data_IF_179487419608
#
_entry.id   IF_179487419608
#
_cell.length_a   1.000
_cell.length_b   1.000
_cell.length_c   1.000
_cell.angle_alpha   90.00
_cell.angle_beta   90.00
_cell.angle_gamma   90.00
#
_symmetry.space_group_name_H-M   'P 1'
#
loop_
_entity.id
_entity.type
_entity.pdbx_description
1 polymer ?
#
# COMPACT_ATOMS: atom_id res chain seq x y z
N UNK A 1 -31.16 -32.20 39.17
CA UNK A 1 -31.52 -32.21 37.65
C UNK A 1 -31.38 -31.12 36.76
N UNK A 2 -32.45 -30.12 37.29
CA UNK A 2 -32.78 -29.01 36.34
C UNK A 2 -31.28 -27.93 36.33
N UNK A 3 -30.61 -27.69 37.38
CA UNK A 3 -29.28 -27.10 37.77
C UNK A 3 -27.68 -27.45 36.97
N UNK A 4 -27.61 -28.89 36.81
CA UNK A 4 -27.03 -29.75 35.79
C UNK A 4 -26.94 -29.16 34.66
N UNK A 5 -28.13 -29.23 34.34
CA UNK A 5 -28.00 -29.08 32.86
C UNK A 5 -27.76 -27.33 32.52
N UNK A 6 -28.32 -26.84 33.16
CA UNK A 6 -27.59 -25.37 33.18
C UNK A 6 -26.38 -25.29 33.02
N UNK A 7 -25.49 -26.17 33.91
CA UNK A 7 -24.31 -25.32 34.01
C UNK A 7 -23.42 -25.86 32.78
N UNK A 8 -24.05 -27.27 32.47
CA UNK A 8 -23.49 -27.97 30.94
C UNK A 8 -23.17 -27.52 30.15
N UNK A 9 -24.45 -26.53 29.63
CA UNK A 9 -25.13 -25.23 28.61
C UNK A 9 -24.13 -24.16 28.32
N UNK A 10 -23.92 -24.19 29.84
CA UNK A 10 -22.89 -22.70 29.38
C UNK A 10 -21.65 -23.14 29.54
N UNK A 11 -21.07 -24.61 29.73
CA UNK A 11 -19.67 -24.78 29.30
C UNK A 11 -19.81 -24.88 28.23
N UNK A 12 -20.68 -25.77 27.61
CA UNK A 12 -20.35 -25.67 26.23
C UNK A 12 -20.39 -24.60 24.79
N UNK A 13 -21.30 -23.52 25.37
CA UNK A 13 -21.30 -22.37 24.99
C UNK A 13 -20.14 -21.56 25.20
N UNK A 14 -19.54 -21.75 25.92
CA UNK A 14 -18.08 -21.16 26.00
C UNK A 14 -16.92 -21.76 25.23
N UNK A 15 -16.68 -23.05 25.38
CA UNK A 15 -16.04 -23.97 23.96
C UNK A 15 -16.27 -23.34 23.10
N UNK A 16 -17.58 -23.32 22.11
CA UNK A 16 -17.98 -22.80 20.99
C UNK A 16 -17.59 -21.46 20.76
N UNK A 17 -17.39 -20.58 21.95
CA UNK A 17 -16.66 -19.37 21.78
C UNK A 17 -15.42 -19.11 21.70
N UNK A 18 -14.23 -20.12 21.88
CA UNK A 18 -12.87 -20.40 22.57
C UNK A 18 -12.51 -19.86 21.08
N UNK A 19 -13.17 -20.72 19.73
CA UNK A 19 -12.79 -20.77 18.25
C UNK A 19 -12.82 -20.13 17.43
N UNK A 20 -12.93 -18.81 17.69
CA UNK A 20 -12.83 -17.70 16.49
C UNK A 20 -10.93 -17.83 15.79
N UNK A 21 -11.13 -18.60 15.02
CA UNK A 21 -10.09 -18.76 14.69
C UNK A 21 -9.06 -17.36 13.93
N UNK A 22 -8.84 -16.26 14.36
CA UNK A 22 -7.95 -15.64 14.18
C UNK A 22 -6.65 -15.83 14.57
N UNK A 23 -6.03 -16.14 12.73
CA UNK A 23 -4.28 -16.12 12.71
C UNK A 23 -4.11 -14.76 12.97
N UNK A 24 -3.10 -14.38 13.75
CA UNK A 24 -2.24 -13.03 13.57
C UNK A 24 -1.24 -13.15 12.57
N UNK A 25 -1.33 -12.37 11.33
CA UNK A 25 -0.61 -12.36 10.15
C UNK A 25 0.59 -11.26 10.82
N UNK A 26 1.18 -11.44 11.98
CA UNK A 26 2.83 -10.64 12.69
C UNK A 26 3.04 -11.86 13.48
N UNK A 27 1.86 -12.99 13.77
CA UNK A 27 2.47 -14.20 14.04
C UNK A 27 3.50 -15.42 13.61
N UNK A 28 4.22 -15.58 14.14
CA UNK A 28 5.20 -16.64 13.51
C UNK A 28 5.25 -17.46 13.96
N UNK A 29 5.36 -19.16 14.02
CA UNK A 29 5.16 -19.88 14.79
C UNK A 29 6.64 -20.28 15.50
N UNK A 30 6.56 -20.24 16.74
CA UNK A 30 7.57 -20.59 17.71
C UNK A 30 9.10 -20.85 17.27
N UNK A 31 9.89 -20.20 16.79
CA UNK A 31 10.70 -20.22 16.30
C UNK A 31 11.38 -20.18 14.70
N UNK A 32 10.15 -19.62 13.89
CA UNK A 32 10.09 -19.18 12.79
C UNK A 32 10.90 -17.47 12.54
N UNK A 33 11.88 -17.02 11.79
CA UNK A 33 11.95 -16.25 11.42
C UNK A 33 10.89 -15.18 10.43
N UNK A 34 10.38 -14.27 10.81
CA UNK A 34 9.71 -13.41 10.17
C UNK A 34 9.92 -13.26 8.92
N UNK A 35 9.09 -13.45 8.16
CA UNK A 35 9.31 -13.05 6.78
C UNK A 35 9.85 -11.20 6.46
N UNK A 36 9.45 -10.33 7.18
CA UNK A 36 10.17 -9.44 6.88
C UNK A 36 11.20 -9.16 7.49
N UNK A 37 11.77 -10.22 8.18
CA UNK A 37 13.16 -10.00 8.40
C UNK A 37 14.19 -10.53 7.31
N UNK A 38 13.34 -11.44 6.58
CA UNK A 38 14.25 -12.17 5.36
C UNK A 38 14.32 -11.16 3.89
N UNK A 39 13.97 -9.96 4.46
CA UNK A 39 13.89 -8.87 3.38
C UNK A 39 14.71 -7.56 3.47
N UNK A 40 15.88 -7.67 2.16
CA UNK A 40 17.37 -6.60 2.36
C UNK A 40 15.95 -5.34 1.58
N UNK A 41 16.33 -4.30 2.05
CA UNK A 41 15.70 -3.14 1.18
C UNK A 41 16.94 -3.19 0.56
N UNK A 42 17.34 -3.16 -1.28
CA UNK A 42 18.69 -2.56 -1.44
C UNK A 42 18.23 -1.18 -2.51
N UNK A 43 17.23 -0.86 -3.06
CA UNK A 43 17.08 0.23 -3.70
C UNK A 43 15.77 0.96 -3.14
N UNK A 44 16.20 2.51 -2.85
CA UNK A 44 14.83 3.55 -2.93
C UNK A 44 14.64 4.68 -3.92
N UNK A 45 14.52 4.36 -4.79
CA UNK A 45 14.49 6.17 -5.56
C UNK A 45 13.02 6.93 -5.46
N UNK A 46 13.06 7.62 -4.80
CA UNK A 46 12.26 8.94 -4.05
C UNK A 46 13.17 10.16 -3.96
N UNK A 47 12.23 11.00 -4.05
CA UNK A 47 12.93 12.45 -4.12
C UNK A 47 13.49 12.87 -2.97
N UNK A 48 14.43 13.75 -2.94
CA UNK A 48 15.25 14.08 -2.14
C UNK A 48 15.28 14.21 -0.29
N UNK A 49 13.94 15.02 -0.01
CA UNK A 49 12.93 15.36 1.15
C UNK A 49 12.55 14.31 1.71
N UNK A 50 11.61 13.10 1.13
CA UNK A 50 11.22 12.07 1.70
C UNK A 50 11.67 10.85 1.61
N UNK A 51 13.22 10.42 0.93
CA UNK A 51 13.94 9.28 0.69
C UNK A 51 14.36 9.16 1.89
N UNK A 52 15.00 10.06 2.90
CA UNK A 52 15.95 9.52 3.73
C UNK A 52 14.95 8.88 4.78
N UNK A 53 13.70 9.51 4.89
CA UNK A 53 12.50 8.52 5.68
C UNK A 53 12.02 7.62 5.42
N UNK A 54 11.78 7.37 4.20
CA UNK A 54 11.97 5.88 3.73
C UNK A 54 12.53 5.03 3.68
N UNK A 55 13.60 5.27 3.66
CA UNK A 55 14.73 4.43 3.74
C UNK A 55 14.68 3.97 4.88
N UNK A 56 14.73 4.52 6.17
CA UNK A 56 14.67 4.66 8.02
C UNK A 56 13.57 4.14 7.85
N UNK A 57 12.64 4.09 7.21
CA UNK A 57 10.86 3.33 7.82
C UNK A 57 11.25 1.92 7.54
N UNK A 58 11.61 1.91 6.15
CA UNK A 58 11.59 0.50 5.27
C UNK A 58 12.24 -0.58 6.36
N UNK A 59 13.65 0.29 6.66
CA UNK A 59 14.84 -0.65 7.42
C UNK A 59 14.42 -0.63 8.93
N UNK A 60 13.69 0.04 9.22
CA UNK A 60 13.31 -0.23 11.05
C UNK A 60 12.00 -1.11 11.08
N UNK A 61 11.40 -1.61 10.00
CA UNK A 61 10.24 -2.67 9.84
C UNK A 61 10.73 -3.82 9.42
N UNK A 62 11.43 -3.72 8.07
CA UNK A 62 12.16 -5.07 6.84
C UNK A 62 13.80 -4.65 6.81
N UNK A 63 14.26 -5.82 7.59
CA UNK A 63 15.67 -5.89 7.71
C UNK A 63 16.23 -7.42 8.48
N UNK A 64 17.45 -8.12 8.02
CA UNK A 64 18.21 -8.64 8.55
C UNK A 64 18.23 -8.18 10.09
N UNK A 65 18.14 -9.40 11.01
CA UNK A 65 18.66 -8.55 12.40
C UNK A 65 19.40 -9.67 12.51
N UNK A 66 21.05 -9.52 12.78
CA UNK A 66 21.98 -10.27 12.74
C UNK A 66 22.57 -10.98 11.69
N UNK A 67 23.11 -12.37 11.84
CA UNK A 67 23.84 -12.83 10.83
C UNK A 67 22.89 -13.80 9.60
N UNK A 68 21.38 -13.47 9.43
CA UNK A 68 20.66 -14.09 8.96
C UNK A 68 20.63 -13.33 7.30
N UNK A 69 20.94 -13.97 6.44
CA UNK A 69 21.43 -14.11 4.84
C UNK A 69 19.83 -13.38 4.30
N UNK A 70 19.83 -12.04 3.95
CA UNK A 70 18.39 -11.99 3.10
C UNK A 70 18.19 -12.92 1.69
N UNK A 71 16.72 -13.36 2.04
CA UNK A 71 16.38 -14.10 0.46
C UNK A 71 15.70 -13.43 -0.13
N UNK A 72 15.04 -12.06 0.32
CA UNK A 72 14.25 -11.34 -0.78
C UNK A 72 15.14 -9.94 -0.90
N UNK A 73 15.47 -9.55 -2.13
CA UNK A 73 15.26 -8.09 -2.24
C UNK A 73 14.61 -7.29 -3.01
N UNK A 74 14.24 -6.25 -1.84
CA UNK A 74 13.38 -5.25 -2.29
C UNK A 74 13.67 -3.93 -2.82
N UNK A 75 13.04 -3.70 -3.83
CA UNK A 75 13.59 -2.58 -4.30
C UNK A 75 12.10 -1.41 -4.71
N UNK A 76 11.82 -0.18 -4.41
CA UNK A 76 10.94 1.11 -4.17
C UNK A 76 11.27 1.81 -4.94
N UNK A 77 10.40 2.20 -5.47
CA UNK A 77 9.95 3.60 -6.75
C UNK A 77 8.94 5.10 -5.57
N UNK A 78 9.20 5.87 -4.93
CA UNK A 78 8.63 6.49 -4.67
C UNK A 78 7.90 7.98 -5.37
N UNK A 79 6.84 8.12 -5.43
CA UNK A 79 6.79 9.52 -5.44
C UNK A 79 5.71 10.43 -4.18
N UNK A 80 6.16 11.51 -4.32
CA UNK A 80 4.84 12.25 -3.37
C UNK A 80 4.44 13.68 -4.46
N UNK A 81 3.28 14.06 -3.42
CA UNK A 81 2.28 14.79 -3.87
C UNK A 81 1.73 15.13 -2.96
N UNK A 82 1.67 16.67 -2.35
CA UNK A 82 0.97 17.24 -1.89
C UNK A 82 -0.25 18.39 -2.79
N UNK A 83 -1.30 17.91 -2.06
CA UNK A 83 -2.75 18.88 -2.12
C UNK A 83 -3.14 19.61 -1.84
N UNK A 84 -3.19 20.77 -1.84
CA UNK A 84 -4.29 21.81 -1.30
C UNK A 84 -6.20 21.34 -1.19
N UNK A 85 -6.26 21.37 -0.34
CA UNK A 85 -7.67 20.66 0.59
C UNK A 85 -8.39 21.73 0.72
N UNK A 86 -8.40 22.45 1.32
CA UNK A 86 -9.00 23.94 1.57
C UNK A 86 -9.08 25.30 1.06
N UNK A 87 -9.83 25.44 0.04
CA UNK A 87 -9.36 26.85 -0.08
C UNK A 87 -10.75 27.25 0.70
N UNK A 88 -10.86 28.28 1.77
CA UNK A 88 -11.51 29.00 2.92
C UNK A 88 -12.42 30.06 1.49
N UNK A 89 -13.79 30.57 1.66
CA UNK A 89 -14.88 31.26 1.32
C UNK A 89 -13.65 32.86 1.07
N UNK A 90 -12.41 32.91 1.57
CA UNK A 90 -11.62 33.65 1.34
C UNK A 90 -9.79 33.62 0.81
N UNK A 91 -10.44 32.53 0.36
CA UNK A 91 -9.22 31.83 -0.72
C UNK A 91 -7.48 31.39 0.44
N UNK A 92 -8.03 31.68 1.89
CA UNK A 92 -6.70 30.89 2.69
C UNK A 92 -6.55 29.58 2.75
N UNK A 93 -5.81 28.57 2.21
CA UNK A 93 -5.61 27.34 2.61
C UNK A 93 -5.31 27.26 4.36
N UNK A 94 -5.72 26.46 4.76
CA UNK A 94 -5.70 25.64 6.41
C UNK A 94 -5.27 24.55 6.70
N UNK A 95 -5.43 23.77 5.41
CA UNK A 95 -4.90 22.47 5.53
C UNK A 95 -4.28 21.74 3.84
N UNK A 96 -3.29 20.99 4.22
CA UNK A 96 -2.88 20.29 2.74
C UNK A 96 -2.78 18.84 3.57
N UNK A 97 -3.47 18.12 2.31
CA UNK A 97 -2.92 16.38 2.47
C UNK A 97 -1.52 16.18 1.21
N UNK A 98 -0.63 15.77 2.19
CA UNK A 98 0.56 14.78 1.38
C UNK A 98 0.49 13.65 1.23
N UNK A 99 0.35 13.30 0.20
CA UNK A 99 0.40 11.66 -0.62
C UNK A 99 1.62 11.26 -0.90
N UNK A 100 2.00 10.36 -0.76
CA UNK A 100 3.16 9.19 -1.00
C UNK A 100 2.74 8.13 -1.70
N UNK A 101 3.13 7.71 -2.87
CA UNK A 101 2.57 6.52 -3.63
C UNK A 101 4.39 5.86 -3.68
N UNK A 102 4.20 4.39 -3.80
CA UNK A 102 5.28 4.20 -4.44
C UNK A 102 4.46 2.61 -5.50
N UNK A 103 5.55 2.22 -5.98
CA UNK A 103 5.69 1.01 -6.62
C UNK A 103 6.88 0.02 -6.16
N UNK A 104 6.70 -0.82 -5.81
CA UNK A 104 8.02 -1.95 -5.67
C UNK A 104 7.89 -3.03 -5.87
N UNK A 105 9.25 -3.47 -5.67
CA UNK A 105 9.41 -4.74 -6.26
C UNK A 105 10.23 -5.63 -5.72
N UNK A 106 9.78 -7.07 -5.66
CA UNK A 106 10.88 -8.08 -4.47
C UNK A 106 10.89 -8.97 -5.48
N UNK A 107 12.29 -9.61 -5.31
CA UNK A 107 13.15 -10.55 -6.21
C UNK A 107 13.53 -11.80 -4.98
N UNK A 108 12.95 -13.11 -5.20
CA UNK A 108 13.60 -14.21 -4.53
C UNK A 108 15.29 -14.53 -5.02
N UNK A 109 16.13 -14.61 -4.28
CA UNK A 109 17.42 -14.59 -4.50
C UNK A 109 17.59 -16.01 -5.11
N UNK A 110 16.90 -16.75 -4.41
CA UNK A 110 16.81 -18.66 -4.49
C UNK A 110 16.05 -18.59 -5.88
N UNK A 111 15.56 -18.25 -5.94
CA UNK A 111 14.52 -18.93 -6.91
C UNK A 111 14.15 -18.18 -8.37
N UNK A 112 14.92 -16.38 -8.56
CA UNK A 112 14.66 -15.95 -8.86
C UNK A 112 13.04 -14.88 -8.95
N UNK A 113 12.47 -15.71 -8.91
CA UNK A 113 10.75 -15.17 -9.11
C UNK A 113 10.70 -13.58 -8.39
N UNK A 114 9.71 -12.61 -9.25
CA UNK A 114 9.61 -11.53 -8.84
C UNK A 114 7.97 -10.79 -8.31
N UNK A 115 7.71 -10.23 -7.29
CA UNK A 115 6.61 -9.54 -6.92
C UNK A 115 6.72 -8.34 -7.78
N UNK A 116 5.67 -7.67 -7.84
CA UNK A 116 5.43 -6.46 -7.98
C UNK A 116 4.20 -5.89 -6.95
N UNK A 117 4.18 -4.68 -6.33
CA UNK A 117 2.79 -4.45 -5.58
C UNK A 117 2.94 -2.59 -5.68
N UNK A 118 1.80 -2.18 -5.08
CA UNK A 118 2.14 -0.63 -4.67
C UNK A 118 1.07 -0.48 -3.59
N UNK A 119 1.78 0.84 -2.93
CA UNK A 119 1.35 1.08 -2.23
C UNK A 119 1.05 2.28 -1.60
N UNK A 120 0.13 2.83 -0.95
CA UNK A 120 0.04 4.68 -0.87
C UNK A 120 -0.08 4.74 1.08
N UNK A 121 0.24 5.99 1.02
CA UNK A 121 0.11 6.39 2.31
C UNK A 121 -0.50 7.96 2.20
N UNK A 122 -1.45 8.43 2.86
CA UNK A 122 -1.49 10.00 3.19
C UNK A 122 -1.78 10.42 4.21
N UNK A 123 -1.43 11.71 4.65
CA UNK A 123 -1.83 12.64 5.64
C UNK A 123 -1.53 13.79 5.94
N UNK A 124 -2.16 14.82 6.40
CA UNK A 124 -2.53 15.56 6.54
C UNK A 124 -1.94 16.79 7.67
N UNK A 125 -1.70 17.99 7.48
CA UNK A 125 -1.02 19.31 7.97
C UNK A 125 -1.77 20.28 7.80
N UNK A 126 -1.90 21.18 9.47
CA UNK A 126 -2.62 22.50 9.20
C UNK A 126 -1.44 23.39 8.68
N UNK A 127 -2.10 24.40 7.96
CA UNK A 127 -1.05 25.89 7.51
C UNK A 127 -1.85 26.74 9.40
N UNK A 128 -0.48 27.18 9.69
CA UNK A 128 -0.67 27.92 11.14
C UNK A 128 0.00 29.38 11.14
N UNK A 129 -0.20 30.56 11.75
CA UNK A 129 -0.08 31.98 11.65
C UNK A 129 1.63 31.63 11.37
N UNK A 130 2.51 31.45 12.00
CA UNK A 130 3.72 30.71 12.27
C UNK A 130 4.29 30.23 11.24
N UNK A 131 5.17 30.64 10.24
CA UNK A 131 5.85 29.98 9.01
C UNK A 131 6.63 28.78 9.57
N UNK A 132 7.50 28.66 10.95
CA UNK A 132 7.77 27.81 10.93
C UNK A 132 7.30 26.41 11.85
N UNK A 133 6.19 26.98 12.56
CA UNK A 133 5.41 26.11 13.01
C UNK A 133 4.64 25.22 11.82
N UNK A 134 4.41 26.06 10.69
CA UNK A 134 4.05 25.08 9.40
C UNK A 134 4.89 24.27 8.79
N UNK A 135 6.45 24.67 8.82
CA UNK A 135 7.11 23.77 7.98
C UNK A 135 7.18 23.08 8.85
N UNK A 136 7.72 22.61 10.12
CA UNK A 136 7.33 21.55 11.43
C UNK A 136 6.22 20.84 10.98
N UNK A 137 5.13 21.09 11.37
CA UNK A 137 4.02 20.39 10.69
C UNK A 137 4.33 19.34 9.16
N UNK A 138 4.79 19.99 9.04
CA UNK A 138 4.81 19.65 7.17
C UNK A 138 5.51 18.36 6.88
N UNK A 139 7.20 18.44 8.06
CA UNK A 139 7.95 17.78 8.03
C UNK A 139 7.40 16.73 8.88
N UNK A 140 6.39 16.70 9.80
CA UNK A 140 6.19 15.79 10.24
C UNK A 140 4.95 15.10 10.22
N UNK A 141 4.55 15.84 9.00
CA UNK A 141 3.39 14.68 7.70
C UNK A 141 4.35 14.35 6.86
N UNK A 142 5.52 14.26 6.12
CA UNK A 142 5.96 13.51 5.82
C UNK A 142 6.66 12.41 6.34
N UNK A 143 7.46 12.73 7.58
CA UNK A 143 8.19 11.59 8.47
C UNK A 143 6.74 10.55 8.94
N UNK A 144 5.43 11.37 9.06
CA UNK A 144 4.69 9.98 9.35
C UNK A 144 4.00 9.24 7.87
N UNK A 145 4.15 9.95 6.71
CA UNK A 145 3.50 9.65 5.95
C UNK A 145 4.76 8.15 4.78
N UNK A 146 5.67 8.46 4.88
CA UNK A 146 6.81 7.23 5.26
C UNK A 146 6.97 6.41 6.19
N UNK A 147 6.32 6.15 7.23
CA UNK A 147 5.95 4.98 8.05
C UNK A 147 4.90 4.55 7.67
N UNK A 148 3.69 4.98 7.39
CA UNK A 148 3.26 4.29 6.71
C UNK A 148 2.87 3.82 5.47
N UNK A 149 3.82 3.99 4.76
CA UNK A 149 4.20 3.56 3.45
C UNK A 149 5.21 2.62 3.66
N UNK A 150 5.95 2.43 4.98
CA UNK A 150 6.44 1.07 5.01
C UNK A 150 5.89 -0.09 5.57
N UNK A 151 4.62 0.33 6.42
CA UNK A 151 3.78 -0.28 7.09
C UNK A 151 3.04 -1.03 5.92
N UNK A 152 2.60 -0.07 4.98
CA UNK A 152 1.93 -0.64 3.92
C UNK A 152 2.47 -1.91 2.76
N UNK A 153 3.30 -1.20 2.80
CA UNK A 153 4.40 -2.81 1.99
C UNK A 153 4.59 -3.54 3.11
N UNK A 154 5.28 -3.82 4.25
CA UNK A 154 5.40 -4.66 4.95
C UNK A 154 3.95 -5.73 4.97
N UNK A 155 3.15 -5.18 5.09
CA UNK A 155 1.53 -5.68 5.52
C UNK A 155 1.53 -6.49 3.89
N UNK A 156 1.62 -5.95 2.69
CA UNK A 156 1.39 -6.37 1.51
C UNK A 156 1.70 -7.59 1.03
N UNK A 157 3.57 -7.34 1.58
CA UNK A 157 4.18 -8.65 1.42
C UNK A 157 4.30 -9.69 2.23
N UNK A 158 3.45 -9.51 3.56
CA UNK A 158 2.85 -10.73 4.02
C UNK A 158 1.73 -11.26 4.11
N UNK A 159 1.17 -10.31 3.44
CA UNK A 159 0.06 -11.01 2.83
C UNK A 159 0.11 -11.82 0.93
N UNK A 160 1.40 -11.34 0.79
CA UNK A 160 1.36 -12.21 -0.95
C UNK A 160 2.44 -13.38 -0.07
N UNK A 161 3.14 -13.77 1.10
CA UNK A 161 3.33 -14.63 1.40
C UNK A 161 3.03 -15.79 1.88
N UNK A 162 2.05 -15.36 2.21
CA UNK A 162 0.79 -16.00 2.96
C UNK A 162 -0.10 -17.11 2.07
N UNK A 163 -0.15 -16.28 1.09
CA UNK A 163 -1.05 -16.86 -0.10
C UNK A 163 0.27 -17.96 -0.94
N UNK A 164 -0.75 -18.99 -1.73
CA UNK A 164 -0.32 -19.95 -2.54
C UNK A 164 0.01 -19.49 -4.16
N UNK A 165 1.30 -19.73 -4.32
CA UNK A 165 1.72 -18.74 -6.03
C UNK A 165 0.45 -19.56 -7.05
N UNK A 166 -0.63 -20.28 -6.77
CA UNK A 166 -1.98 -20.51 -7.75
C UNK A 166 -2.85 -19.60 -7.39
N UNK A 167 -3.02 -19.27 -5.98
CA UNK A 167 -4.32 -18.01 -5.44
C UNK A 167 -3.55 -16.83 -6.13
N UNK A 168 -2.19 -16.00 -5.87
CA UNK A 168 -1.83 -15.20 -6.78
C UNK A 168 -2.17 -15.25 -8.07
N UNK A 169 -2.20 -15.68 -9.01
CA UNK A 169 -2.27 -15.75 -10.47
C UNK A 169 -4.07 -15.44 -10.09
N UNK A 170 -4.94 -15.96 -9.87
CA UNK A 170 -6.42 -15.50 -10.03
C UNK A 170 -6.84 -14.52 -8.90
N UNK A 171 -6.02 -13.73 -8.41
CA UNK A 171 -6.42 -12.13 -7.88
C UNK A 171 -5.79 -11.33 -8.91
N UNK A 172 -5.09 -11.60 -9.84
CA UNK A 172 -4.98 -10.38 -11.05
C UNK A 172 -5.64 -10.27 -12.00
N UNK A 173 -6.21 -11.16 -11.97
CA UNK A 173 -7.36 -11.31 -13.01
C UNK A 173 -8.74 -10.82 -12.82
N UNK A 174 -9.63 -10.63 -11.80
CA UNK A 174 -10.34 -10.61 -11.03
C UNK A 174 -10.59 -9.18 -10.90
N UNK A 175 -9.93 -8.41 -11.91
CA UNK A 175 -10.30 -6.81 -11.55
C UNK A 175 -11.78 -6.07 -12.29
N UNK A 176 -11.71 -6.53 -12.98
CA UNK A 176 -12.88 -5.71 -14.04
C UNK A 176 -14.00 -6.71 -14.98
N UNK A 177 -14.75 -8.10 -14.83
CA UNK A 177 -15.06 -8.68 -15.77
C UNK A 177 -16.35 -9.38 -15.38
N UNK A 178 -17.02 -8.86 -13.97
CA UNK A 178 -18.30 -9.43 -13.68
C UNK A 178 -19.12 -8.84 -13.41
N UNK A 179 -18.90 -7.40 -13.61
CA UNK A 179 -20.37 -6.04 -13.56
C UNK A 179 -20.99 -5.77 -14.74
N UNK A 180 -20.70 -5.68 -16.10
CA UNK A 180 -21.22 -5.34 -17.17
C UNK A 180 -22.47 -6.64 -17.52
N UNK A 181 -23.58 -6.28 -16.68
CA UNK A 181 -25.08 -6.81 -17.44
C UNK A 181 -25.20 -6.62 -19.13
N UNK A 182 -25.10 -7.95 -20.02
CA UNK A 182 -25.07 -7.75 -21.45
C UNK A 182 -26.47 -6.76 -22.11
N UNK A 183 -27.06 -6.45 -21.18
CA UNK A 183 -28.62 -5.81 -21.15
C UNK A 183 -28.52 -4.54 -21.37
N UNK A 184 -27.23 -4.22 -20.96
CA UNK A 184 -27.09 -2.59 -20.65
C UNK A 184 -26.44 -2.01 -22.06
N UNK A 185 -25.68 -2.71 -22.96
CA UNK A 185 -25.39 -2.76 -24.13
C UNK A 185 -26.07 -2.78 -25.14
N UNK A 186 -27.62 -2.40 -25.25
CA UNK A 186 -28.32 -2.26 -26.73
C UNK A 186 -29.41 -1.01 -26.51
N UNK A 187 -28.97 -0.17 -25.75
CA UNK A 187 -29.16 1.36 -25.65
C UNK A 187 -28.04 2.58 -25.81
N UNK A 188 -27.99 2.16 -27.32
CA UNK A 188 -27.41 3.45 -28.13
C UNK A 188 -28.11 4.82 -27.58
N UNK A 189 -27.47 5.42 -27.42
CA UNK A 189 -28.14 7.22 -27.34
C UNK A 189 -28.43 7.65 -28.64
N UNK A 190 -29.23 7.67 -28.84
CA UNK A 190 -29.86 8.90 -30.14
C UNK A 190 -28.94 9.64 -30.66
N UNK A 191 -28.52 9.50 -32.24
CA UNK A 191 -27.59 10.89 -32.67
C UNK A 191 -28.08 11.89 -32.96
N UNK A 192 -27.12 13.14 -31.79
CA UNK A 192 -27.55 14.27 -31.89
C UNK A 192 -27.44 14.93 -30.32
N UNK A 193 -26.63 14.29 -29.34
CA UNK A 193 -25.90 14.68 -27.97
C UNK A 193 -24.69 14.70 -27.94
N UNK A 194 -24.23 16.06 -28.08
CA UNK A 194 -22.77 15.83 -27.86
C UNK A 194 -22.52 15.86 -26.46
N UNK A 195 -21.70 14.91 -26.09
CA UNK A 195 -21.10 14.51 -25.45
C UNK A 195 -20.57 15.11 -24.92
N UNK A 196 -19.80 16.34 -24.35
CA UNK A 196 -18.69 17.04 -24.24
C UNK A 196 -17.48 15.43 -23.97
N UNK A 197 -16.28 15.68 -23.72
CA UNK A 197 -15.30 15.20 -23.23
C UNK A 197 -15.16 15.20 -22.40
N UNK A 198 -15.73 14.51 -20.58
CA UNK A 198 -15.23 14.52 -19.48
C UNK A 198 -13.45 14.47 -19.79
N UNK A 199 -12.79 15.21 -19.47
CA UNK A 199 -11.49 14.96 -19.52
C UNK A 199 -11.31 14.88 -17.75
N UNK A 200 -10.38 13.35 -17.53
CA UNK A 200 -10.03 12.70 -16.35
C UNK A 200 -9.06 13.46 -16.52
N UNK A 201 -8.92 14.12 -15.19
CA UNK A 201 -7.22 14.72 -14.29
C UNK A 201 -7.00 13.44 -14.00
N UNK A 202 -6.64 12.29 -14.93
CA UNK A 202 -5.29 11.58 -14.68
C UNK A 202 -4.61 11.71 -15.43
N UNK A 203 -3.74 12.83 -15.05
CA UNK A 203 -2.16 12.54 -15.63
C UNK A 203 -1.25 11.47 -15.84
N UNK A 204 -2.04 10.94 -16.64
CA UNK A 204 -1.03 9.51 -17.18
C UNK A 204 -1.56 9.47 -19.01
N UNK A 205 -0.71 10.17 -19.20
CA UNK A 205 -0.04 9.37 -20.72
C UNK A 205 0.70 10.48 -21.26
N UNK A 206 1.94 9.84 -21.76
CA UNK A 206 3.08 10.49 -22.37
C UNK A 206 3.55 9.28 -23.02
N UNK A 207 4.08 8.90 -24.24
CA UNK A 207 4.63 8.30 -24.84
C UNK A 207 6.17 7.92 -24.72
N UNK A 208 6.63 6.65 -23.87
CA UNK A 208 7.95 6.27 -23.87
C UNK A 208 8.58 6.48 -25.10
N UNK A 209 9.07 7.54 -25.05
CA UNK A 209 10.31 7.35 -26.62
C UNK A 209 11.82 6.74 -26.14
N UNK A 210 12.39 5.39 -26.48
CA UNK A 210 13.39 5.27 -26.57
C UNK A 210 14.07 5.45 -27.74
N UNK A 211 14.67 6.90 -27.29
CA UNK A 211 15.77 6.82 -28.11
C UNK A 211 17.18 6.01 -28.20
N UNK A 212 17.23 5.20 -28.97
CA UNK A 212 18.56 4.06 -29.58
C UNK A 212 19.49 5.03 -29.86
N UNK A 213 20.99 5.19 -29.24
CA UNK A 213 22.03 5.61 -29.63
C UNK A 213 22.40 4.83 -30.20
N UNK A 214 22.94 4.48 -32.31
CA UNK A 214 23.59 4.16 -32.87
C UNK A 214 24.05 4.83 -33.69
N UNK A 215 25.23 5.37 -33.73
CA UNK A 215 26.36 5.30 -34.34
C UNK A 215 26.33 6.34 -35.69
N UNK A 216 26.96 7.30 -35.79
CA UNK A 216 28.12 7.93 -36.58
C UNK A 216 29.00 8.73 -36.25
#
# INVERSE_FOLDING_TARGET
>A
MKRTAILVAITASALLLSGCGFRPLYATAEGETPVSRLVAVRTVAAPDIVAPYIVEALHGRMGAVGDETPRYDLYVEANEQAQRLAVQIDATVTRYNYRLSARYRVVDSVTGERFEGSARAVTSYNIVSSQYSTLFAERTAIEKAARLLAEEIERDLLIQFDQTPEERAKSKGRDYETDLDPSEILNEPRRGETVEPIVGDDGFDGPIVIENKEDE
#
